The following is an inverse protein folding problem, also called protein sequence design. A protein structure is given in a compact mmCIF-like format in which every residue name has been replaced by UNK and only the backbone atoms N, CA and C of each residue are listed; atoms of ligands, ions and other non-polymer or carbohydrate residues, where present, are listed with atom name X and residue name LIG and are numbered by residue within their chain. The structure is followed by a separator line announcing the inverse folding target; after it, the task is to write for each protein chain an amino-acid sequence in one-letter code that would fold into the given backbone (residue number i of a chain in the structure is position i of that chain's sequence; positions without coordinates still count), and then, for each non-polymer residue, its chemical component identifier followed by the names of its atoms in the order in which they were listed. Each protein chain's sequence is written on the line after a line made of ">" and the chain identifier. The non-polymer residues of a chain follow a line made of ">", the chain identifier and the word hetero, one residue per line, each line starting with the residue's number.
data_IF_540272191051
#
_entry.id   IF_540272191051
#
_cell.length_a   1.000
_cell.length_b   1.000
_cell.length_c   1.000
_cell.angle_alpha   90.00
_cell.angle_beta   90.00
_cell.angle_gamma   90.00
#
_symmetry.space_group_name_H-M   'P 1'
#
loop_
_entity.id
_entity.type
_entity.pdbx_description
1 polymer ?
#
# COMPACT_ATOMS: atom_id res chain seq x y z
N UNK A 1 25.20 -0.38 -7.75
CA UNK A 1 25.01 1.17 -7.16
C UNK A 1 24.41 1.81 -8.65
N UNK A 2 23.15 2.80 -8.27
CA UNK A 2 22.24 3.31 -9.02
C UNK A 2 23.13 4.83 -9.79
N UNK A 3 23.56 4.77 -11.37
CA UNK A 3 23.94 6.05 -11.90
C UNK A 3 23.29 7.00 -12.07
N UNK A 4 23.02 8.40 -11.59
CA UNK A 4 22.50 9.34 -12.38
C UNK A 4 22.48 9.27 -13.63
N UNK A 5 21.93 10.06 -14.82
CA UNK A 5 21.67 10.68 -15.91
C UNK A 5 21.74 11.77 -15.79
N UNK A 6 22.42 12.38 -16.80
CA UNK A 6 22.83 13.76 -17.52
C UNK A 6 21.46 14.53 -16.98
N UNK A 7 20.24 14.40 -17.00
CA UNK A 7 19.11 14.48 -16.85
C UNK A 7 18.38 14.83 -15.71
N UNK A 8 19.11 14.11 -14.23
CA UNK A 8 18.92 13.68 -13.00
C UNK A 8 18.02 12.39 -12.84
N UNK A 9 17.56 11.76 -14.48
CA UNK A 9 16.90 10.45 -13.79
C UNK A 9 18.26 9.34 -13.13
N UNK A 10 17.41 8.38 -12.20
CA UNK A 10 18.33 7.02 -11.88
C UNK A 10 18.15 5.76 -12.75
N UNK A 11 19.67 5.30 -12.82
CA UNK A 11 19.47 3.90 -14.01
C UNK A 11 19.73 3.07 -12.69
N UNK A 12 18.59 2.43 -12.70
CA UNK A 12 18.59 1.15 -11.96
C UNK A 12 19.45 -0.47 -12.81
N UNK A 13 20.82 -0.53 -12.53
CA UNK A 13 21.40 -1.56 -13.30
C UNK A 13 21.01 -2.73 -12.51
N UNK A 14 20.19 -3.71 -13.56
CA UNK A 14 19.91 -4.45 -12.16
C UNK A 14 20.90 -6.25 -13.25
N UNK A 15 21.00 -7.31 -12.38
CA UNK A 15 21.88 -8.42 -13.10
C UNK A 15 20.99 -8.83 -14.87
N UNK A 16 21.11 -9.32 -15.64
CA UNK A 16 20.63 -9.63 -16.51
C UNK A 16 19.59 -10.79 -15.91
N UNK A 17 20.07 -11.73 -14.97
CA UNK A 17 19.39 -12.38 -14.86
C UNK A 17 17.69 -12.12 -13.58
N UNK A 18 18.11 -10.88 -13.51
CA UNK A 18 16.37 -10.24 -12.00
C UNK A 18 15.85 -9.66 -13.56
N UNK A 19 16.40 -9.18 -14.58
CA UNK A 19 15.68 -8.85 -15.59
C UNK A 19 14.78 -9.84 -16.62
N UNK A 20 15.30 -10.84 -16.67
CA UNK A 20 14.88 -11.77 -17.41
C UNK A 20 14.01 -12.83 -16.67
N UNK A 21 14.33 -12.52 -15.53
CA UNK A 21 12.90 -13.18 -14.66
C UNK A 21 11.46 -12.20 -14.22
N UNK A 22 12.17 -10.94 -14.36
CA UNK A 22 11.18 -9.58 -14.42
C UNK A 22 10.21 -9.79 -15.30
N UNK A 23 10.73 -10.05 -16.51
CA UNK A 23 10.34 -9.87 -17.53
C UNK A 23 9.27 -11.27 -18.05
N UNK A 24 10.23 -12.17 -17.63
CA UNK A 24 9.07 -13.50 -17.61
C UNK A 24 8.01 -13.56 -16.30
N UNK A 25 8.20 -13.15 -15.33
CA UNK A 25 7.10 -12.84 -14.33
C UNK A 25 5.46 -11.75 -15.02
N UNK A 26 6.25 -10.62 -15.53
CA UNK A 26 5.03 -10.06 -16.58
C UNK A 26 4.60 -10.51 -17.13
N UNK A 27 5.03 -11.24 -18.30
CA UNK A 27 4.58 -12.21 -19.24
C UNK A 27 3.16 -12.74 -18.73
N UNK A 28 4.08 -13.71 -17.76
CA UNK A 28 2.78 -14.53 -16.98
C UNK A 28 1.63 -13.53 -16.57
N UNK A 29 2.20 -12.55 -15.49
CA UNK A 29 0.88 -11.83 -15.27
C UNK A 29 -0.03 -11.23 -16.54
N UNK A 30 0.75 -11.39 -17.28
CA UNK A 30 0.03 -10.47 -18.78
C UNK A 30 -1.51 -11.20 -18.94
N UNK A 31 -0.89 -12.88 -19.39
CA UNK A 31 -1.87 -14.09 -19.93
C UNK A 31 -2.74 -14.35 -19.05
N UNK A 32 -2.95 -14.12 -17.37
CA UNK A 32 -3.57 -14.51 -16.82
C UNK A 32 -4.89 -13.46 -16.83
N UNK A 33 -5.24 -11.96 -18.01
CA UNK A 33 -6.55 -11.80 -18.02
C UNK A 33 -6.70 -10.69 -16.30
N UNK A 34 -5.95 -10.56 -15.53
CA UNK A 34 -6.02 -9.95 -14.33
C UNK A 34 -5.87 -8.53 -14.25
N UNK A 35 -6.51 -8.21 -15.61
CA UNK A 35 -6.00 -6.39 -15.39
C UNK A 35 -7.37 -5.68 -14.43
N UNK A 36 -6.31 -5.27 -13.52
CA UNK A 36 -7.17 -4.64 -12.68
C UNK A 36 -8.00 -3.57 -13.43
N UNK A 37 -9.45 -3.45 -13.22
CA UNK A 37 -10.07 -2.48 -13.36
C UNK A 37 -9.43 -1.37 -12.85
N UNK A 38 -9.10 -0.11 -14.29
CA UNK A 38 -8.83 1.24 -13.50
C UNK A 38 -9.70 2.33 -13.36
N UNK A 39 -10.96 1.85 -13.40
CA UNK A 39 -11.92 2.41 -12.44
C UNK A 39 -11.37 2.54 -11.18
N UNK A 40 -12.07 3.84 -11.29
CA UNK A 40 -11.78 4.23 -9.91
C UNK A 40 -13.00 3.70 -8.70
N UNK A 41 -12.48 3.06 -7.79
CA UNK A 41 -13.38 2.53 -6.41
C UNK A 41 -14.73 3.26 -6.58
N UNK A 42 -15.94 2.45 -6.66
CA UNK A 42 -17.42 3.01 -6.53
C UNK A 42 -17.32 3.52 -4.91
N UNK A 43 -18.42 4.55 -4.63
CA UNK A 43 -18.62 4.57 -3.03
C UNK A 43 -18.87 3.23 -2.14
N UNK A 44 -19.67 2.25 -2.46
CA UNK A 44 -19.86 1.33 -2.24
C UNK A 44 -18.35 0.16 -2.04
N UNK A 45 -17.81 0.02 -2.99
CA UNK A 45 -16.31 -0.22 -2.65
C UNK A 45 -15.81 0.67 -1.45
N UNK A 46 -15.55 1.86 -1.64
CA UNK A 46 -15.27 2.79 -0.55
C UNK A 46 -15.54 2.92 0.79
N UNK A 47 -17.10 2.08 1.16
CA UNK A 47 -17.33 1.57 2.07
C UNK A 47 -17.03 0.55 2.79
N UNK A 48 -17.03 -0.41 1.86
CA UNK A 48 -16.09 -1.96 2.46
C UNK A 48 -14.91 -1.52 2.48
N UNK A 49 -13.79 -0.86 2.30
CA UNK A 49 -12.36 -0.47 2.31
C UNK A 49 -12.44 0.30 4.18
N UNK A 50 -13.55 1.07 3.96
CA UNK A 50 -13.71 1.79 5.67
C UNK A 50 -13.58 1.14 6.40
N UNK A 51 -14.48 -0.22 6.21
CA UNK A 51 -14.87 -1.02 7.38
C UNK A 51 -13.84 -1.94 6.86
N UNK A 52 -13.43 -2.48 6.07
CA UNK A 52 -12.01 -3.22 6.54
C UNK A 52 -10.37 -2.03 7.23
N UNK A 53 -10.30 -0.77 6.52
CA UNK A 53 -9.61 0.05 7.55
C UNK A 53 -10.34 0.53 8.95
N UNK A 54 -11.27 0.25 9.54
CA UNK A 54 -11.32 -0.01 10.51
C UNK A 54 -10.91 -1.09 11.53
N UNK A 55 -11.13 -2.34 10.59
CA UNK A 55 -10.28 -3.65 11.33
C UNK A 55 -9.17 -3.62 11.43
N UNK A 56 -7.90 -3.12 10.18
CA UNK A 56 -7.13 -2.54 10.77
C UNK A 56 -6.79 -1.54 11.77
N UNK A 57 -7.22 -0.46 12.18
CA UNK A 57 -7.43 0.26 12.99
C UNK A 57 -7.31 -0.57 14.35
N UNK A 58 -8.20 -1.36 14.80
CA UNK A 58 -8.92 -2.27 16.15
C UNK A 58 -7.32 -3.22 16.29
N UNK A 59 -7.21 -3.36 15.12
CA UNK A 59 -6.15 -4.85 15.08
C UNK A 59 -4.52 -3.98 15.69
N UNK A 60 -4.12 -2.68 14.97
CA UNK A 60 -3.38 -1.82 15.33
C UNK A 60 -3.20 -1.25 16.59
N UNK A 61 -4.15 -0.96 17.17
CA UNK A 61 -4.38 -0.54 18.73
C UNK A 61 -4.52 -1.65 19.72
N UNK A 62 -4.77 -2.99 19.01
CA UNK A 62 -4.64 -3.95 20.42
C UNK A 62 -3.38 -4.36 20.28
N UNK A 63 -2.40 -4.05 19.18
CA UNK A 63 -1.21 -4.54 19.14
C UNK A 63 -0.32 -3.44 19.49
N UNK A 64 -0.60 -1.90 20.38
CA UNK A 64 -0.11 -1.22 21.06
C UNK A 64 -0.36 0.24 20.53
N UNK A 65 -0.12 0.47 19.19
CA UNK A 65 0.10 1.45 18.32
C UNK A 65 -1.51 2.68 19.02
N UNK A 66 -1.19 3.69 19.26
CA UNK A 66 -2.26 4.89 19.24
C UNK A 66 -3.12 4.97 17.62
N UNK A 67 -3.66 5.04 16.90
CA UNK A 67 -4.15 5.21 15.68
C UNK A 67 -4.78 6.69 15.92
N UNK A 68 -4.77 7.26 14.73
CA UNK A 68 -5.60 8.13 14.88
C UNK A 68 -7.35 7.90 14.48
N UNK A 69 -8.30 9.22 15.18
CA UNK A 69 -9.35 8.95 15.02
C UNK A 69 -10.03 8.73 13.62
N UNK A 70 -10.62 7.65 13.40
CA UNK A 70 -11.09 7.40 11.70
C UNK A 70 -12.52 8.98 11.79
N UNK A 71 -12.57 9.33 10.40
CA UNK A 71 -13.56 10.55 9.95
C UNK A 71 -14.71 9.81 10.03
N UNK A 72 -15.94 10.03 9.57
CA UNK A 72 -17.27 9.73 9.44
C UNK A 72 -16.84 8.82 7.96
N UNK A 73 -17.39 7.84 7.98
CA UNK A 73 -17.94 7.13 6.57
C UNK A 73 -18.33 7.91 5.23
N UNK A 74 -18.98 8.81 5.47
CA UNK A 74 -19.47 9.93 4.17
C UNK A 74 -18.26 10.85 4.22
N UNK A 75 -17.63 11.70 5.38
CA UNK A 75 -16.40 12.18 4.89
C UNK A 75 -15.02 11.87 4.39
N UNK A 76 -15.30 9.84 4.77
CA UNK A 76 -13.80 9.21 4.06
C UNK A 76 -14.22 8.89 2.55
N UNK A 77 -15.19 8.53 2.21
CA UNK A 77 -15.76 8.70 0.89
C UNK A 77 -15.55 9.73 -0.35
N UNK A 78 -16.22 10.72 0.77
CA UNK A 78 -15.54 12.11 0.27
C UNK A 78 -14.18 12.81 -0.53
N UNK A 79 -13.29 12.80 0.84
CA UNK A 79 -11.98 13.05 0.95
C UNK A 79 -11.32 11.79 0.26
N UNK A 80 -11.41 10.60 0.27
CA UNK A 80 -10.40 9.64 -0.36
C UNK A 80 -9.59 9.54 -1.34
N UNK A 81 -9.74 10.06 -2.70
CA UNK A 81 -8.83 10.60 -3.40
C UNK A 81 -8.04 11.63 -3.11
N UNK A 82 -8.10 12.83 -2.36
CA UNK A 82 -7.72 14.10 -1.98
C UNK A 82 -6.94 13.93 -0.83
N UNK A 83 -7.49 13.65 0.54
CA UNK A 83 -6.72 13.10 1.31
C UNK A 83 -7.00 12.18 2.27
N UNK A 84 -6.84 11.04 1.82
CA UNK A 84 -7.61 9.75 2.22
C UNK A 84 -7.18 9.22 4.16
N UNK A 85 -7.99 8.95 4.71
CA UNK A 85 -7.36 8.38 5.92
C UNK A 85 -6.85 6.78 5.79
N UNK A 86 -5.48 6.48 6.42
CA UNK A 86 -5.14 5.40 6.18
C UNK A 86 -4.76 5.09 8.49
N UNK A 87 -5.05 3.41 8.46
CA UNK A 87 -4.74 3.68 9.75
C UNK A 87 -3.42 3.74 9.88
N UNK A 88 -2.28 3.19 9.11
CA UNK A 88 -1.23 2.76 8.86
C UNK A 88 -0.47 4.50 8.55
N UNK A 89 -1.00 5.51 8.54
CA UNK A 89 -0.32 6.36 8.52
C UNK A 89 -0.12 7.36 10.19
N UNK A 90 -0.67 6.35 11.24
CA UNK A 90 -0.07 7.03 12.12
C UNK A 90 0.99 5.84 13.27
N UNK A 91 2.27 5.02 12.17
CA UNK A 91 2.67 4.15 13.08
C UNK A 91 4.13 5.67 12.61
N UNK A 92 4.59 5.10 13.27
CA UNK A 92 5.85 5.85 13.42
C UNK A 92 6.90 5.62 11.98
N UNK A 93 7.34 6.45 11.67
CA UNK A 93 8.04 6.24 10.41
C UNK A 93 9.79 5.61 11.01
N UNK A 94 10.18 6.10 11.88
CA UNK A 94 11.13 5.77 12.69
C UNK A 94 11.06 4.09 13.12
N UNK A 95 9.93 3.22 12.98
CA UNK A 95 10.00 2.13 13.56
C UNK A 95 11.09 1.24 12.32
N UNK A 96 11.92 0.38 13.05
CA UNK A 96 13.04 -0.41 12.36
C UNK A 96 12.17 -1.38 11.57
N UNK A 97 12.91 -2.28 10.27
CA UNK A 97 12.56 -3.02 9.26
C UNK A 97 12.00 -4.15 10.13
N UNK A 98 12.97 -4.71 10.96
CA UNK A 98 12.21 -5.88 11.44
C UNK A 98 10.72 -6.30 12.26
N UNK A 99 10.94 -4.96 12.81
CA UNK A 99 9.67 -4.36 13.62
C UNK A 99 8.01 -4.34 12.73
N UNK A 100 8.99 -3.18 11.67
CA UNK A 100 7.80 -2.97 10.53
C UNK A 100 7.33 -4.49 10.34
N UNK A 101 8.09 -5.30 9.50
CA UNK A 101 7.84 -6.56 9.19
C UNK A 101 6.78 -7.46 10.25
N UNK A 102 7.23 -7.22 11.39
CA UNK A 102 6.53 -7.95 12.34
C UNK A 102 4.83 -7.58 12.23
N UNK A 103 4.67 -6.14 12.25
CA UNK A 103 3.79 -5.30 12.27
C UNK A 103 2.56 -5.74 11.47
N UNK A 104 3.46 -5.61 9.65
CA UNK A 104 2.59 -6.38 8.33
C UNK A 104 2.30 -8.28 8.30
N UNK A 105 2.75 -8.30 9.54
CA UNK A 105 2.34 -10.25 9.20
C UNK A 105 1.00 -10.15 10.40
N UNK A 106 1.18 -9.54 11.79
CA UNK A 106 0.16 -9.32 13.01
C UNK A 106 -0.71 -8.84 12.50
N UNK A 107 -0.73 -7.56 11.42
CA UNK A 107 -1.61 -6.56 10.76
C UNK A 107 -1.48 -5.94 9.95
N UNK A 108 -1.96 -7.06 8.59
CA UNK A 108 -1.71 -6.77 7.65
C UNK A 108 -2.63 -5.90 6.50
N UNK A 109 -1.48 -4.99 6.05
CA UNK A 109 -2.51 -3.90 4.96
C UNK A 109 -3.14 -4.79 3.79
N UNK A 110 -4.34 -3.95 3.82
CA UNK A 110 -5.32 -4.13 2.53
C UNK A 110 -5.22 -3.67 1.41
#
# INVERSE_FOLDING_TARGET
>A
MPISTPMGGIVMRFPTAQADAAREARETCAGLSLQPDSQRPTDLQLRDLYDRYLEKRNCLEADGYAIEAPPSVDEFVETYFTDPWLPYNSIPKTLDQREWDRLNRVCPQP
#
